data_IF_327098292055
#
_entry.id   IF_327098292055
#
_cell.length_a   1.000
_cell.length_b   1.000
_cell.length_c   1.000
_cell.angle_alpha   90.00
_cell.angle_beta   90.00
_cell.angle_gamma   90.00
#
_symmetry.space_group_name_H-M   'P 1'
#
loop_
_entity.id
_entity.type
_entity.pdbx_description
1 polymer ?
#
# COMPACT_ATOMS: atom_id res chain seq x y z
N UNK A 1 -22.51 9.39 3.36
CA UNK A 1 -21.74 10.22 2.80
C UNK A 1 -20.75 10.10 3.96
N UNK A 2 -19.16 9.22 4.23
CA UNK A 2 -18.19 9.61 4.44
C UNK A 2 -17.72 10.47 3.77
N UNK A 3 -16.79 11.70 4.64
CA UNK A 3 -16.45 12.66 4.38
C UNK A 3 -15.31 12.54 3.68
N UNK A 4 -15.32 12.58 2.34
CA UNK A 4 -14.23 11.98 0.94
C UNK A 4 -12.86 13.38 1.47
N UNK A 5 -12.91 14.24 2.12
CA UNK A 5 -11.97 15.05 2.38
C UNK A 5 -10.51 14.68 3.15
N UNK A 6 -10.90 13.77 3.98
CA UNK A 6 -9.67 13.01 5.06
C UNK A 6 -9.27 11.65 4.55
N UNK A 7 -9.56 10.92 3.86
CA UNK A 7 -8.78 9.57 3.13
C UNK A 7 -7.32 9.95 3.02
N UNK A 8 -6.49 8.78 3.40
CA UNK A 8 -4.96 9.24 3.41
C UNK A 8 -4.66 8.62 2.05
N UNK A 9 -5.25 8.01 1.27
CA UNK A 9 -5.01 7.29 -0.44
C UNK A 9 -5.07 8.58 -0.81
N UNK A 10 -6.36 9.44 -0.53
CA UNK A 10 -6.55 10.65 -1.58
C UNK A 10 -5.84 11.64 -1.48
N UNK A 11 -5.50 11.84 -0.03
CA UNK A 11 -4.28 12.73 0.16
C UNK A 11 -2.90 12.49 -0.58
N UNK A 12 -2.38 10.93 -0.52
CA UNK A 12 -1.61 10.83 -1.13
C UNK A 12 -1.38 10.24 -2.59
N UNK A 13 -2.36 10.85 -2.89
CA UNK A 13 -2.28 10.71 -4.40
C UNK A 13 -2.87 8.88 -5.26
N UNK A 14 -2.22 8.06 -4.02
CA UNK A 14 -3.06 6.77 -4.62
C UNK A 14 -3.94 6.37 -4.94
N UNK A 15 -4.83 6.65 -5.12
CA UNK A 15 -6.44 7.15 -5.45
C UNK A 15 -5.95 8.03 -6.24
N UNK A 16 -6.78 7.43 -7.62
CA UNK A 16 -5.86 8.58 -9.14
C UNK A 16 -4.86 7.31 -9.64
N UNK A 17 -3.49 7.75 -9.40
CA UNK A 17 -2.71 7.43 -9.17
C UNK A 17 -2.28 5.79 -9.72
N UNK A 18 -3.05 5.23 -8.90
CA UNK A 18 -2.42 3.76 -8.67
C UNK A 18 -3.70 2.86 -8.90
N UNK A 19 -5.16 3.30 -7.99
CA UNK A 19 -5.88 2.33 -7.76
C UNK A 19 -7.26 3.65 -8.08
N UNK A 20 -8.72 2.75 -8.64
CA UNK A 20 -9.50 3.78 -8.22
C UNK A 20 -10.17 3.82 -7.15
N UNK A 21 -10.81 4.73 -7.18
CA UNK A 21 -11.97 4.65 -5.55
C UNK A 21 -12.99 3.06 -5.50
N UNK A 22 -12.71 3.14 -4.12
CA UNK A 22 -12.89 1.93 -3.86
C UNK A 22 -13.54 1.80 -2.25
N UNK A 23 -14.43 0.81 -1.64
CA UNK A 23 -14.70 0.32 -1.05
C UNK A 23 -13.59 -1.04 0.35
N UNK A 24 -13.42 -0.55 1.13
CA UNK A 24 -12.19 -1.64 1.86
C UNK A 24 -13.22 -2.79 2.12
N UNK A 25 -12.96 -3.77 1.85
CA UNK A 25 -13.52 -5.22 1.82
C UNK A 25 -12.74 -6.22 3.06
N UNK A 26 -11.58 -6.10 3.39
CA UNK A 26 -10.58 -6.66 3.93
C UNK A 26 -9.60 -5.92 4.80
N UNK A 27 -9.16 -5.92 6.06
CA UNK A 27 -7.85 -5.16 6.87
C UNK A 27 -6.62 -5.65 6.53
N UNK A 28 -5.84 -5.08 6.46
CA UNK A 28 -4.61 -6.03 6.05
C UNK A 28 -3.68 -5.17 7.27
N UNK A 29 -2.63 -5.58 7.91
CA UNK A 29 -1.53 -5.25 8.58
C UNK A 29 0.08 -5.72 8.11
N UNK A 30 0.46 -4.68 7.64
CA UNK A 30 2.23 -4.69 7.79
C UNK A 30 3.20 -4.39 8.53
N UNK A 31 4.16 -5.33 8.66
CA UNK A 31 5.04 -5.17 9.87
C UNK A 31 6.55 -5.30 8.92
N UNK A 32 7.04 -4.16 9.53
CA UNK A 32 8.60 -4.21 9.13
C UNK A 32 9.42 -4.11 10.69
N UNK A 33 10.26 -5.07 10.75
CA UNK A 33 11.22 -5.09 11.44
C UNK A 33 9.64 -4.95 13.00
N UNK A 34 9.29 -5.87 13.32
CA UNK A 34 8.00 -5.88 14.61
C UNK A 34 7.38 -4.66 14.44
N UNK A 35 7.84 -3.38 13.66
CA UNK A 35 6.74 -2.31 13.86
C UNK A 35 6.07 -2.25 12.70
N UNK A 36 4.64 -2.49 13.03
CA UNK A 36 3.59 -2.08 12.29
C UNK A 36 3.07 -0.66 11.42
N UNK A 37 3.62 -0.26 10.23
CA UNK A 37 3.34 0.54 9.54
C UNK A 37 1.76 1.18 8.96
N UNK A 38 1.80 2.11 9.12
CA UNK A 38 0.06 3.20 8.39
C UNK A 38 0.82 3.64 7.08
N UNK A 39 -0.71 4.57 6.30
CA UNK A 39 -0.11 5.28 5.30
C UNK A 39 0.49 6.52 5.29
N UNK A 40 1.58 6.62 5.01
CA UNK A 40 2.01 7.59 5.07
C UNK A 40 3.66 7.28 5.97
N UNK A 41 3.24 6.32 6.84
CA UNK A 41 5.04 6.12 7.26
C UNK A 41 6.10 5.91 6.54
N UNK A 42 7.33 6.97 7.27
CA UNK A 42 8.51 7.07 6.51
C UNK A 42 9.15 5.92 7.16
N UNK A 43 9.85 5.08 5.86
CA UNK A 43 10.82 4.03 6.40
C UNK A 43 12.23 4.35 5.55
N UNK A 44 13.05 4.08 6.76
CA UNK A 44 14.45 3.87 5.79
C UNK A 44 14.53 2.94 5.14
N UNK A 45 15.46 2.79 3.78
CA UNK A 45 15.69 1.73 3.03
C UNK A 45 16.49 0.52 3.46
N UNK A 46 17.21 0.61 4.38
CA UNK A 46 17.90 -0.50 5.27
C UNK A 46 16.55 -0.94 6.59
N UNK A 47 15.57 -0.31 6.77
CA UNK A 47 14.50 -0.92 7.42
C UNK A 47 13.59 -1.80 6.78
N UNK A 48 13.90 -1.87 4.94
CA UNK A 48 12.62 -3.00 4.51
C UNK A 48 13.43 -3.64 3.19
N UNK A 49 14.82 -4.23 3.69
CA UNK A 49 15.53 -5.12 3.18
C UNK A 49 14.94 -6.19 2.95
N UNK A 50 14.24 -6.99 3.97
CA UNK A 50 13.21 -7.86 4.06
C UNK A 50 12.27 -7.94 3.91
N UNK A 51 11.48 -8.76 3.43
CA UNK A 51 10.30 -8.86 3.00
C UNK A 51 9.20 -8.47 4.51
N UNK A 52 7.90 -7.71 4.85
CA UNK A 52 7.37 -8.08 5.46
C UNK A 52 6.55 -8.85 6.38
N UNK A 53 6.38 -8.88 7.90
CA UNK A 53 5.28 -9.51 7.61
C UNK A 53 3.65 -9.32 7.12
N UNK A 54 2.70 -9.96 6.74
CA UNK A 54 1.53 -9.44 6.25
C UNK A 54 0.43 -10.13 7.22
N UNK A 55 -0.27 -9.38 7.56
CA UNK A 55 -1.55 -10.01 7.94
C UNK A 55 -3.34 -9.30 7.20
N UNK A 56 -3.75 -10.26 6.83
CA UNK A 56 -4.69 -10.25 6.13
C UNK A 56 -6.14 -10.61 6.76
N UNK A 57 -7.13 -10.01 7.47
CA UNK A 57 -8.42 -10.06 7.98
C UNK A 57 -9.93 -9.99 7.03
N UNK A 58 -10.29 -11.33 6.14
CA UNK A 58 -11.05 -10.50 5.53
C UNK A 58 -12.36 -10.84 5.97
N UNK A 59 -13.49 -10.57 5.01
CA UNK A 59 -15.00 -10.80 6.31
C UNK A 59 -15.05 -12.20 5.51
N UNK A 60 -14.67 -12.90 4.44
CA UNK A 60 -15.01 -14.52 4.02
C UNK A 60 -14.13 -15.34 4.18
N UNK A 61 -13.55 -16.37 5.37
CA UNK A 61 -12.43 -17.32 5.27
C UNK A 61 -11.73 -18.05 3.91
N UNK A 62 -13.16 -17.92 2.89
CA UNK A 62 -13.18 -19.29 1.90
C UNK A 62 -12.54 -18.02 1.01
N UNK A 63 -12.62 -16.97 1.23
CA UNK A 63 -11.93 -15.89 0.13
C UNK A 63 -9.99 -15.90 0.04
N UNK A 64 -10.07 -16.10 -1.43
CA UNK A 64 -8.06 -15.94 -1.32
C UNK A 64 -7.46 -14.60 -1.81
N UNK A 65 -7.04 -14.37 -1.19
CA UNK A 65 -6.32 -12.40 -1.58
C UNK A 65 -5.03 -12.64 -2.41
N UNK A 66 -4.77 -11.85 -3.28
CA UNK A 66 -3.57 -11.66 -3.86
C UNK A 66 -2.70 -9.99 -2.72
N UNK A 67 -1.83 -10.25 -2.75
CA UNK A 67 -0.93 -9.19 -2.16
C UNK A 67 0.27 -8.39 -3.39
N UNK A 68 0.11 -7.49 -4.11
CA UNK A 68 0.77 -6.92 -4.57
C UNK A 68 1.51 -5.56 -4.12
N UNK A 69 2.74 -5.07 -4.44
CA UNK A 69 3.67 -4.30 -4.25
C UNK A 69 4.26 -3.71 -4.83
N UNK A 70 3.90 -2.11 -5.27
CA UNK A 70 4.73 -1.61 -6.32
C UNK A 70 5.50 -0.11 -5.90
N UNK A 71 6.24 0.10 -6.45
CA UNK A 71 6.48 1.76 -6.59
C UNK A 71 5.82 2.68 -7.65
N UNK A 72 5.25 3.30 -7.69
CA UNK A 72 4.67 3.97 -8.77
C UNK A 72 5.54 5.58 -9.01
N UNK A 73 6.62 5.69 -7.98
CA UNK A 73 7.50 6.88 -8.22
C UNK A 73 8.99 6.32 -9.12
N UNK A 74 8.87 5.54 -9.79
CA UNK A 74 10.44 4.92 -10.41
C UNK A 74 10.78 5.52 -11.24
N UNK A 75 11.89 6.10 -11.64
CA UNK A 75 12.96 5.72 -10.29
C UNK A 75 12.82 7.05 -9.72
N UNK A 76 12.06 8.05 -10.01
CA UNK A 76 11.45 9.50 -8.86
C UNK A 76 10.22 10.17 -8.82
N UNK A 77 9.80 10.62 -8.66
CA UNK A 77 8.35 10.91 -8.23
C UNK A 77 7.99 12.12 -9.32
N UNK A 78 9.34 12.95 -9.47
CA UNK A 78 9.25 13.69 -10.25
C UNK A 78 9.61 13.35 -12.03
N UNK A 79 9.43 12.28 -12.23
CA UNK A 79 10.14 11.38 -13.49
C UNK A 79 9.87 10.13 -13.34
N UNK A 80 8.58 9.40 -13.30
CA UNK A 80 8.14 8.13 -12.65
C UNK A 80 8.47 7.92 -14.30
N UNK A 81 9.40 7.34 -15.05
CA UNK A 81 9.72 6.77 -16.09
C UNK A 81 9.04 5.03 -15.99
N UNK A 82 9.58 4.53 -15.32
CA UNK A 82 9.65 3.06 -14.59
C UNK A 82 7.80 3.08 -14.19
N UNK A 83 7.37 3.60 -13.67
CA UNK A 83 5.86 3.12 -13.26
C UNK A 83 4.94 2.39 -13.60
N UNK A 84 4.64 1.26 -13.01
CA UNK A 84 4.52 0.84 -11.93
C UNK A 84 6.22 -0.14 -11.33
N UNK A 85 7.04 0.19 -10.75
CA UNK A 85 7.87 -0.82 -10.52
C UNK A 85 7.47 -1.91 -9.46
N UNK A 86 7.48 -2.95 -10.02
CA UNK A 86 6.63 -4.37 -9.12
C UNK A 86 7.98 -4.94 -8.26
N UNK A 87 8.13 -4.69 -6.88
CA UNK A 87 8.70 -5.01 -5.89
C UNK A 87 8.28 -6.33 -5.42
N UNK A 88 6.91 -7.04 -5.24
CA UNK A 88 6.38 -8.22 -4.92
C UNK A 88 5.00 -8.69 -5.47
N UNK A 89 4.54 -10.33 -5.78
CA UNK A 89 3.63 -10.41 -5.58
C UNK A 89 3.32 -11.82 -4.99
#
# INVERSE_FOLDING_TARGET
MSRSGRDPLVLGQIIGDVLDPFTRSASMRIMFNNREISNGTRLRQSAVEDKPLVQIQGRDTRMLYTLVMVDPDAPSPNNPSDREYLHWI
#
